data_IF_302791946442
#
_entry.id   IF_302791946442
#
_cell.length_a   1.000
_cell.length_b   1.000
_cell.length_c   1.000
_cell.angle_alpha   90.00
_cell.angle_beta   90.00
_cell.angle_gamma   90.00
#
_symmetry.space_group_name_H-M   'P 1'
#
loop_
_entity.id
_entity.type
_entity.pdbx_description
1 polymer ?
#
# COMPACT_ATOMS: atom_id res chain seq x y z
N UNK A 1 -19.22 -8.20 -12.45
CA UNK A 1 -18.02 -9.17 -12.41
C UNK A 1 -17.35 -9.68 -13.88
N UNK A 2 -17.75 -9.90 -14.11
CA UNK A 2 -17.36 -10.38 -15.80
C UNK A 2 -15.76 -9.39 -15.98
N UNK A 3 -15.82 -8.18 -15.95
CA UNK A 3 -15.04 -7.12 -16.10
C UNK A 3 -13.98 -7.68 -15.28
N UNK A 4 -13.78 -7.55 -14.41
CA UNK A 4 -12.62 -8.21 -13.33
C UNK A 4 -11.81 -9.54 -13.19
N UNK A 5 -12.79 -10.27 -13.62
CA UNK A 5 -12.08 -11.39 -14.04
C UNK A 5 -11.64 -11.27 -15.35
N UNK A 6 -11.90 -11.15 -16.27
CA UNK A 6 -10.63 -10.69 -17.35
C UNK A 6 -9.82 -9.75 -16.72
N UNK A 7 -9.97 -8.65 -16.31
CA UNK A 7 -8.73 -8.00 -15.57
C UNK A 7 -7.88 -9.62 -14.93
N UNK A 8 -8.20 -9.99 -14.01
CA UNK A 8 -7.55 -10.58 -13.44
C UNK A 8 -6.54 -11.85 -14.30
N UNK A 9 -7.15 -11.82 -14.97
CA UNK A 9 -6.98 -12.59 -16.30
C UNK A 9 -5.56 -12.13 -17.02
N UNK A 10 -5.91 -10.87 -17.56
CA UNK A 10 -4.49 -10.16 -18.11
C UNK A 10 -3.68 -10.25 -16.75
N UNK A 11 -3.72 -9.80 -15.71
CA UNK A 11 -2.86 -9.90 -14.57
C UNK A 11 -2.21 -11.02 -14.28
N UNK A 12 -2.50 -12.37 -14.84
CA UNK A 12 -2.19 -13.70 -14.14
C UNK A 12 -1.75 -13.65 -13.07
N UNK A 13 -2.75 -13.39 -12.33
CA UNK A 13 -3.55 -13.78 -11.36
C UNK A 13 -4.30 -15.15 -11.17
N UNK A 14 -3.77 -15.62 -9.78
CA UNK A 14 -4.38 -17.19 -9.52
C UNK A 14 -4.18 -17.20 -7.91
N UNK A 15 -4.73 -18.20 -7.40
CA UNK A 15 -4.80 -17.93 -5.85
C UNK A 15 -3.38 -18.56 -5.18
N UNK A 16 -3.37 -17.58 -4.05
CA UNK A 16 -2.14 -18.79 -3.56
C UNK A 16 -1.01 -17.45 -4.48
N UNK A 17 -0.56 -16.89 -5.38
CA UNK A 17 0.46 -16.69 -6.30
C UNK A 17 0.99 -15.41 -5.07
N UNK A 18 2.27 -15.59 -4.97
CA UNK A 18 3.00 -15.15 -4.39
C UNK A 18 4.67 -14.72 -5.41
N UNK A 19 5.48 -13.88 -5.01
CA UNK A 19 6.89 -13.92 -4.80
C UNK A 19 7.87 -14.67 -3.77
N UNK A 20 8.94 -14.75 -4.02
CA UNK A 20 10.06 -14.97 -3.47
C UNK A 20 9.93 -13.94 -1.92
N UNK A 21 10.58 -12.24 -2.55
CA UNK A 21 10.48 -11.40 -2.06
C UNK A 21 9.77 -10.49 -2.46
N UNK A 22 9.28 -9.12 -1.18
CA UNK A 22 8.95 -8.46 -1.53
C UNK A 22 9.67 -6.98 -1.28
N UNK A 23 10.30 -5.99 -2.54
CA UNK A 23 11.12 -4.85 -2.56
C UNK A 23 10.50 -3.87 -2.96
N UNK A 24 10.67 -3.05 -1.69
CA UNK A 24 10.12 -1.94 -1.83
C UNK A 24 11.30 -0.51 -1.38
N UNK A 25 11.42 0.00 -2.54
CA UNK A 25 13.08 0.91 -2.55
C UNK A 25 14.04 0.34 -1.78
N UNK A 26 14.55 0.65 -0.77
CA UNK A 26 15.39 0.06 -0.10
C UNK A 26 14.59 -1.16 1.15
N UNK A 27 13.49 -1.15 1.48
CA UNK A 27 12.87 -2.49 2.03
C UNK A 27 12.77 -3.56 1.85
N UNK A 28 12.34 -4.39 2.62
CA UNK A 28 12.13 -5.64 2.46
C UNK A 28 9.95 -5.51 2.76
N UNK A 29 9.43 -5.83 2.05
CA UNK A 29 7.65 -5.91 2.88
C UNK A 29 7.82 -7.34 3.54
N UNK A 30 6.80 -7.46 4.69
CA UNK A 30 6.60 -8.87 5.15
C UNK A 30 5.75 -9.53 4.41
N UNK A 31 5.57 -10.96 3.63
CA UNK A 31 4.35 -11.56 3.20
C UNK A 31 3.22 -11.33 3.25
N UNK A 32 3.24 -11.43 5.05
CA UNK A 32 2.00 -11.33 5.97
C UNK A 32 1.02 -9.67 5.42
N UNK A 33 2.03 -8.96 4.85
CA UNK A 33 1.18 -7.71 4.56
C UNK A 33 0.98 -7.19 3.26
N UNK A 34 1.14 -8.03 2.51
CA UNK A 34 0.60 -8.62 0.71
C UNK A 34 -0.30 -9.06 0.90
N UNK A 35 -1.28 -8.71 -0.28
CA UNK A 35 -3.00 -9.44 -0.38
C UNK A 35 -2.78 -9.74 -1.41
N UNK A 36 -1.76 -9.40 -2.78
CA UNK A 36 -2.80 -9.42 -4.13
C UNK A 36 -1.11 -9.92 -4.93
N UNK A 37 -0.87 -10.57 -5.55
CA UNK A 37 0.76 -10.65 -6.76
C UNK A 37 0.15 -10.86 -7.78
N UNK A 38 0.23 -9.97 -9.12
CA UNK A 38 0.29 -10.00 -10.49
C UNK A 38 1.53 -10.67 -10.95
N UNK A 39 1.50 -10.32 -12.48
CA UNK A 39 2.45 -10.60 -12.93
C UNK A 39 4.06 -10.13 -12.97
N UNK A 40 3.49 -8.05 -12.80
CA UNK A 40 4.41 -7.18 -12.60
C UNK A 40 4.48 -6.41 -11.48
N UNK A 41 2.97 -6.62 -10.52
CA UNK A 41 2.87 -5.74 -9.69
C UNK A 41 2.58 -6.60 -7.86
N UNK A 42 2.39 -5.82 -7.18
CA UNK A 42 1.69 -6.35 -6.05
C UNK A 42 1.43 -5.28 -5.30
N UNK A 43 0.46 -5.74 -4.53
CA UNK A 43 -0.47 -4.93 -3.63
C UNK A 43 -0.61 -5.30 -1.92
N UNK A 44 -0.11 -4.32 -0.95
CA UNK A 44 0.53 -4.13 0.57
C UNK A 44 -0.48 -2.94 1.37
N UNK A 45 -0.45 -3.56 2.41
CA UNK A 45 -1.00 -2.39 2.72
C UNK A 45 -0.08 -1.80 3.86
N UNK A 46 -0.66 -0.47 3.95
CA UNK A 46 -0.24 1.03 4.31
C UNK A 46 0.23 0.76 5.89
N UNK A 47 1.84 0.69 6.37
CA UNK A 47 1.83 0.72 7.76
C UNK A 47 1.50 2.22 8.66
N UNK A 48 1.36 3.25 7.73
CA UNK A 48 1.23 4.24 8.25
C UNK A 48 0.32 4.96 7.79
N UNK A 49 -1.06 4.30 7.48
CA UNK A 49 -2.29 4.71 6.77
C UNK A 49 -2.65 6.35 6.89
N UNK A 50 -3.75 6.93 5.86
CA UNK A 50 -3.54 8.51 5.89
C UNK A 50 -4.88 8.07 6.44
N UNK A 51 -6.28 7.31 5.92
CA UNK A 51 -7.36 6.80 6.45
C UNK A 51 -7.20 5.23 6.58
N UNK A 52 -8.83 4.56 6.88
CA UNK A 52 -8.83 3.50 6.89
C UNK A 52 -8.73 3.04 5.63
N UNK A 53 -7.75 1.74 5.45
CA UNK A 53 -8.21 1.05 3.74
C UNK A 53 -6.96 2.09 2.78
N UNK A 54 -6.23 2.59 3.14
CA UNK A 54 -4.90 3.22 2.41
C UNK A 54 -4.18 2.37 1.83
N UNK A 55 -4.30 1.70 0.99
CA UNK A 55 -3.70 0.40 0.61
C UNK A 55 -2.12 0.94 -0.59
N UNK A 56 -0.86 0.50 -0.84
CA UNK A 56 0.03 0.52 -1.75
C UNK A 56 0.06 -0.28 -2.76
N UNK A 57 -0.26 -0.10 -4.22
CA UNK A 57 0.51 -1.07 -5.28
C UNK A 57 1.78 -0.70 -5.84
N UNK A 58 2.46 -1.36 -6.14
CA UNK A 58 4.12 -1.12 -6.46
C UNK A 58 4.13 -2.49 -7.09
N UNK A 59 5.93 -1.89 -8.39
CA UNK A 59 6.31 -3.20 -9.32
C UNK A 59 6.82 -3.83 -8.52
N UNK A 60 6.71 -5.61 -9.11
CA UNK A 60 8.26 -6.23 -8.30
C UNK A 60 9.40 -5.81 -8.68
N UNK A 61 9.59 -5.61 -9.56
CA UNK A 61 10.86 -5.02 -10.51
C UNK A 61 11.17 -3.78 -9.81
N UNK A 62 12.03 -3.13 -8.90
CA UNK A 62 12.39 -1.46 -8.42
C UNK A 62 12.87 -0.83 -9.77
N UNK A 63 11.62 -0.12 -10.20
CA UNK A 63 11.94 0.93 -10.94
C UNK A 63 11.89 2.55 -10.13
N UNK A 64 12.35 3.23 -10.26
CA UNK A 64 12.28 5.00 -9.60
C UNK A 64 10.99 5.78 -9.93
N UNK A 65 10.78 6.58 -10.90
CA UNK A 65 9.70 6.89 -12.13
C UNK A 65 9.03 6.61 -12.38
N UNK A 66 7.62 7.01 -12.62
CA UNK A 66 6.80 5.78 -13.45
C UNK A 66 6.93 6.01 -15.01
N UNK A 67 7.92 6.66 -15.25
CA UNK A 67 8.04 6.59 -16.80
C UNK A 67 9.79 5.35 -17.04
N UNK A 68 9.92 5.14 -16.19
CA UNK A 68 10.82 3.78 -16.19
C UNK A 68 10.12 2.60 -16.35
N UNK A 69 8.88 2.72 -16.23
CA UNK A 69 8.27 1.54 -16.45
C UNK A 69 7.54 0.91 -17.94
N UNK A 70 8.04 -0.42 -17.92
CA UNK A 70 7.88 -0.99 -19.72
C UNK A 70 5.98 -0.91 -19.81
N UNK A 71 6.06 -1.32 -20.98
CA UNK A 71 4.47 -1.02 -21.58
C UNK A 71 3.19 -2.00 -20.36
N UNK A 72 4.22 -3.19 -20.69
CA UNK A 72 3.43 -4.22 -19.82
C UNK A 72 3.19 -4.03 -18.23
N UNK A 73 4.41 -3.21 -17.40
CA UNK A 73 4.18 -2.94 -16.07
C UNK A 73 3.15 -1.83 -15.79
N UNK A 74 3.01 -0.82 -16.56
CA UNK A 74 2.40 0.27 -17.10
C UNK A 74 0.63 -0.75 -17.08
N UNK A 75 0.70 -1.05 -18.03
CA UNK A 75 -0.78 -1.95 -18.53
C UNK A 75 -1.18 -2.90 -16.95
N UNK A 76 -0.28 -3.43 -16.20
CA UNK A 76 -0.27 -4.52 -14.74
C UNK A 76 -0.99 -3.92 -14.11
N UNK A 77 0.06 -2.89 -13.51
CA UNK A 77 0.09 -2.09 -12.32
C UNK A 77 -1.63 -1.22 -11.75
N UNK A 78 -1.91 -0.81 -13.34
CA UNK A 78 -3.06 0.53 -13.64
C UNK A 78 -4.42 -0.39 -13.60
N UNK A 79 -4.33 -1.72 -14.16
CA UNK A 79 -5.28 -2.98 -14.07
C UNK A 79 -5.69 -3.04 -12.91
N UNK A 80 -4.56 -3.65 -11.91
CA UNK A 80 -4.36 -3.96 -10.90
C UNK A 80 -5.33 -2.69 -9.62
N UNK A 81 -4.89 -1.65 -10.15
CA UNK A 81 -5.46 -0.23 -9.37
C UNK A 81 -6.58 0.16 -9.29
N UNK A 82 -7.17 -0.40 -10.74
CA UNK A 82 -8.80 -0.25 -10.99
C UNK A 82 -9.24 -1.57 -10.22
N UNK A 83 -8.80 -2.62 -10.28
CA UNK A 83 -9.04 -3.98 -9.60
C UNK A 83 -9.80 -3.25 -8.56
N UNK A 84 -8.63 -3.18 -7.51
CA UNK A 84 -8.36 -2.57 -6.00
C UNK A 84 -9.61 -1.52 -5.75
N UNK A 85 -9.12 -0.76 -6.27
CA UNK A 85 -10.87 0.13 -5.94
C UNK A 85 -11.98 -0.23 -6.36
N UNK A 86 -12.29 -1.86 -6.74
CA UNK A 86 -13.45 -1.95 -6.83
C UNK A 86 -13.62 -2.62 -5.39
N UNK A 87 -12.21 -3.59 -5.12
CA UNK A 87 -12.70 -4.74 -3.73
C UNK A 87 -12.14 -3.69 -2.61
N UNK A 88 -11.82 -2.26 -2.56
CA UNK A 88 -11.55 -1.71 -1.50
C UNK A 88 -12.80 -0.89 -1.20
N UNK A 89 -13.34 -0.23 -2.34
CA UNK A 89 -15.26 -0.10 -2.34
C UNK A 89 -16.18 -1.00 -2.00
N UNK A 90 -15.93 -2.37 -1.93
CA UNK A 90 -16.94 -3.02 -1.23
C UNK A 90 -16.00 -3.70 -0.07
N UNK A 91 -15.04 -3.75 0.84
CA UNK A 91 -14.64 -3.87 1.88
C UNK A 91 -14.69 -2.59 2.84
N UNK A 92 -14.82 -1.50 2.34
CA UNK A 92 -15.25 -0.08 3.19
C UNK A 92 -16.09 0.79 3.07
N UNK A 93 -16.98 -0.09 2.44
CA UNK A 93 -18.29 0.67 1.30
C UNK A 93 -18.45 2.14 1.56
N UNK A 94 -17.76 2.37 0.10
CA UNK A 94 -17.54 3.41 -0.96
C UNK A 94 -17.61 3.29 -2.17
N UNK A 95 -17.66 4.37 -2.86
CA UNK A 95 -17.93 4.61 -4.45
C UNK A 95 -16.34 5.42 -4.16
N UNK A 96 -15.67 5.86 -3.38
CA UNK A 96 -14.82 7.38 -3.90
C UNK A 96 -13.55 7.29 -3.30
N UNK A 97 -13.04 7.39 -4.05
CA UNK A 97 -11.27 7.71 -3.45
C UNK A 97 -10.41 8.62 -4.21
N UNK A 98 -9.10 8.61 -3.51
CA UNK A 98 -8.10 9.46 -3.98
C UNK A 98 -7.04 8.34 -4.74
N UNK A 99 -6.45 8.57 -5.65
CA UNK A 99 -5.22 7.75 -5.95
C UNK A 99 -4.45 8.70 -6.41
N UNK A 100 -3.08 8.46 -6.25
CA UNK A 100 -2.33 9.02 -6.42
C UNK A 100 -0.79 8.27 -6.64
N UNK A 101 0.21 9.47 -7.35
CA UNK A 101 1.27 8.87 -7.69
C UNK A 101 2.31 10.48 -7.18
N UNK A 102 3.11 9.88 -6.23
CA UNK A 102 4.47 10.91 -6.24
C UNK A 102 5.30 10.60 -6.65
N UNK A 103 5.93 10.76 -8.06
CA UNK A 103 6.70 10.83 -9.27
C UNK A 103 7.85 11.46 -8.92
N UNK A 104 8.71 10.82 -8.07
CA UNK A 104 10.11 12.00 -7.81
C UNK A 104 9.98 12.76 -6.30
N UNK A 105 10.67 12.78 -5.97
CA UNK A 105 11.29 13.71 -4.52
C UNK A 105 10.34 15.48 -4.57
N UNK A 106 11.11 15.96 -5.48
CA UNK A 106 9.78 17.07 -5.71
C UNK A 106 8.29 16.72 -5.37
N UNK A 107 7.96 15.55 -5.93
CA UNK A 107 6.18 15.43 -6.04
C UNK A 107 5.74 14.57 -4.66
N UNK A 108 6.94 14.67 -3.64
CA UNK A 108 6.75 13.80 -2.02
C UNK A 108 7.14 12.74 -2.45
N UNK A 109 7.71 12.03 -2.95
CA UNK A 109 8.13 10.71 -3.35
C UNK A 109 9.03 10.58 -1.91
N UNK A 110 9.04 9.37 -0.79
CA UNK A 110 10.45 9.22 -0.41
C UNK A 110 10.86 7.70 -0.33
N UNK A 111 9.55 6.78 -0.44
CA UNK A 111 10.74 5.71 -1.30
C UNK A 111 10.58 5.51 -2.84
N UNK A 112 12.17 5.16 -3.40
CA UNK A 112 12.64 5.25 -4.57
C UNK A 112 12.23 4.09 -5.56
N UNK A 113 10.86 4.31 -5.61
CA UNK A 113 10.02 3.14 -5.96
C UNK A 113 8.76 3.14 -6.21
N UNK A 114 8.32 3.42 -7.53
CA UNK A 114 7.13 3.37 -8.50
C UNK A 114 5.86 3.02 -7.24
N UNK A 115 5.01 3.78 -6.39
CA UNK A 115 4.23 3.13 -5.93
C UNK A 115 2.50 4.15 -5.93
N UNK A 116 1.80 3.28 -6.41
CA UNK A 116 0.43 4.17 -6.20
C UNK A 116 -0.63 3.84 -4.92
N UNK A 117 -0.73 5.14 -4.81
CA UNK A 117 -1.93 5.60 -3.07
C UNK A 117 -2.77 5.09 -3.44
N UNK A 118 -4.17 4.20 -3.00
CA UNK A 118 -4.88 4.15 -3.42
C UNK A 118 -6.03 4.41 -1.77
N UNK A 119 -6.47 5.26 -1.63
CA UNK A 119 -7.50 6.00 -0.21
C UNK A 119 -8.42 5.80 -0.47
N UNK A 120 -9.56 4.62 0.31
CA UNK A 120 -11.07 4.58 0.23
C UNK A 120 -11.63 6.75 0.95
N UNK A 121 -12.40 6.88 0.59
CA UNK A 121 -12.42 8.29 0.88
C UNK A 121 -14.55 8.06 1.68
N UNK A 122 -15.05 8.56 2.74
CA UNK A 122 -15.92 8.82 3.27
C UNK A 122 -16.56 10.42 2.96
N UNK A 123 -17.78 10.80 3.47
CA UNK A 123 -17.77 12.02 4.13
C UNK A 123 -17.42 12.75 5.11
N UNK A 124 -16.95 13.61 5.17
CA UNK A 124 -15.99 14.37 6.85
C UNK A 124 -14.91 12.92 7.07
N UNK A 125 -14.12 12.61 6.15
CA UNK A 125 -13.46 11.78 6.47
C UNK A 125 -11.68 12.90 6.79
N UNK A 126 -11.99 13.78 5.93
CA UNK A 126 -11.36 15.50 6.04
C UNK A 126 -11.98 16.32 6.02
N UNK A 127 -11.21 17.50 6.78
CA UNK A 127 -12.22 18.79 7.19
C UNK A 127 -12.23 19.78 5.73
N UNK A 128 -10.66 19.55 5.36
CA UNK A 128 -10.20 20.34 3.82
C UNK A 128 -9.86 19.22 2.81
N UNK A 129 -10.26 19.09 2.00
CA UNK A 129 -10.20 18.04 1.22
C UNK A 129 -8.44 17.77 1.06
N UNK A 130 -8.02 19.01 0.25
CA UNK A 130 -6.45 19.25 -0.02
C UNK A 130 -5.40 18.85 1.04
N UNK A 131 -5.67 18.96 2.18
CA UNK A 131 -5.19 18.48 3.49
C UNK A 131 -4.54 17.02 3.47
N UNK A 132 -5.06 16.14 2.38
CA UNK A 132 -4.22 15.13 1.51
C UNK A 132 -2.95 14.68 1.43
N UNK A 133 -3.05 16.00 0.56
CA UNK A 133 -1.60 16.15 -0.32
C UNK A 133 -0.68 16.68 1.07
N UNK A 134 -0.79 17.30 1.77
CA UNK A 134 0.19 18.25 2.69
C UNK A 134 0.02 16.72 3.56
N UNK A 135 -0.88 15.76 4.19
CA UNK A 135 -0.45 15.32 5.27
C UNK A 135 0.66 13.27 3.71
N UNK A 136 -0.07 13.38 2.79
CA UNK A 136 0.76 12.31 1.75
C UNK A 136 2.33 12.90 2.16
N UNK A 137 2.69 14.03 2.39
CA UNK A 137 4.17 14.59 2.48
C UNK A 137 5.11 14.44 3.54
N UNK A 138 4.03 14.84 4.77
CA UNK A 138 4.32 14.24 5.90
C UNK A 138 4.52 12.82 6.19
N UNK A 139 3.94 11.85 5.96
CA UNK A 139 3.79 10.21 6.19
C UNK A 139 4.94 9.98 5.65
N UNK A 140 6.29 10.01 6.24
CA UNK A 140 7.73 9.49 5.76
C UNK A 140 8.34 9.15 6.57
N UNK A 141 7.72 8.03 7.13
CA UNK A 141 8.34 7.74 8.48
C UNK A 141 8.12 5.58 8.78
N UNK A 142 7.33 5.34 7.74
CA UNK A 142 6.74 4.22 8.02
C UNK A 142 7.46 3.02 7.83
N UNK A 143 7.97 2.42 6.66
CA UNK A 143 9.26 1.05 6.42
C UNK A 143 10.26 1.94 7.05
N UNK A 144 10.67 0.43 7.53
CA UNK A 144 12.14 0.71 8.10
C UNK A 144 12.99 1.03 9.45
N UNK A 145 11.69 1.26 10.43
CA UNK A 145 12.57 1.56 11.55
C UNK A 145 11.79 0.68 12.51
N UNK A 146 12.53 0.11 13.50
CA UNK A 146 12.16 -0.16 14.73
C UNK A 146 11.82 1.20 15.15
N UNK A 147 10.15 0.92 15.90
CA UNK A 147 9.77 2.24 16.66
C UNK A 147 9.46 1.61 18.09
N UNK A 148 10.42 2.73 18.80
CA UNK A 148 10.45 2.66 20.41
C UNK A 148 8.66 3.22 20.67
N UNK A 149 7.98 2.90 21.53
CA UNK A 149 7.21 3.55 22.03
C UNK A 149 7.45 4.36 23.01
N UNK A 150 7.79 5.44 23.52
CA UNK A 150 8.51 6.21 24.94
C UNK A 150 7.60 6.08 25.30
N UNK A 151 6.46 5.71 25.83
CA UNK A 151 5.07 6.09 26.61
C UNK A 151 4.93 4.89 27.39
N UNK A 152 5.04 3.58 26.24
CA UNK A 152 4.98 2.01 27.02
C UNK A 152 5.94 1.27 27.05
N UNK A 153 7.75 1.55 26.29
CA UNK A 153 8.41 0.81 26.05
C UNK A 153 8.50 -0.18 25.01
N UNK A 154 7.48 -0.25 24.21
CA UNK A 154 7.21 -1.41 23.00
C UNK A 154 7.53 -1.26 21.99
N UNK A 155 8.31 -2.48 21.35
CA UNK A 155 9.24 -1.80 20.28
C UNK A 155 8.22 -2.64 19.17
N UNK A 156 7.81 -1.65 17.72
CA UNK A 156 7.67 -2.38 16.74
C UNK A 156 8.73 -2.51 16.19
N UNK A 157 8.62 -3.72 15.04
CA UNK A 157 9.72 -4.04 14.64
C UNK A 157 9.45 -4.13 13.47
N UNK A 158 9.73 -3.58 12.66
CA UNK A 158 9.54 -3.00 10.91
C UNK A 158 10.70 -3.77 10.25
N UNK A 159 10.90 -4.58 9.49
CA UNK A 159 11.79 -5.27 8.81
C UNK A 159 12.60 -4.66 7.77
N UNK A 160 13.99 -3.91 8.57
CA UNK A 160 14.55 -3.07 7.57
C UNK A 160 15.98 -3.69 7.20
N UNK A 161 16.29 -3.36 6.28
CA UNK A 161 18.32 -3.80 6.35
C UNK A 161 18.92 -3.31 6.69
N UNK A 162 18.85 -1.84 7.22
CA UNK A 162 19.93 -1.13 7.74
C UNK A 162 18.87 -0.19 9.19
N UNK A 163 19.71 -0.45 10.26
CA UNK A 163 19.07 0.33 11.59
C UNK A 163 19.18 1.41 11.53
N UNK A 164 17.93 2.84 11.23
CA UNK A 164 17.76 4.01 11.11
C UNK A 164 16.77 4.88 12.89
N UNK A 165 17.96 4.81 13.69
CA UNK A 165 17.68 4.99 15.01
C UNK A 165 17.03 6.63 14.79
N UNK A 166 16.10 7.22 14.67
CA UNK A 166 15.58 8.62 14.68
C UNK A 166 14.55 8.81 15.70
N UNK A 167 14.80 9.75 16.45
CA UNK A 167 13.83 10.18 17.60
C UNK A 167 12.23 11.04 17.48
N UNK A 168 11.02 10.56 17.36
CA UNK A 168 9.95 11.60 16.55
C UNK A 168 8.94 11.74 18.06
N UNK A 169 8.14 13.35 18.16
CA UNK A 169 7.29 13.08 18.75
C UNK A 169 6.13 12.34 17.98
N UNK A 170 5.30 11.47 19.06
CA UNK A 170 4.10 11.51 18.55
C UNK A 170 2.79 11.90 18.09
N UNK A 171 2.89 13.02 18.36
CA UNK A 171 2.06 14.28 18.66
C UNK A 171 1.21 15.58 17.45
N UNK A 172 1.95 14.61 16.11
CA UNK A 172 1.52 15.70 14.94
C UNK A 172 0.29 14.49 13.65
N UNK A 173 0.53 13.68 14.55
CA UNK A 173 -0.02 12.31 13.60
C UNK A 173 -1.19 11.88 13.95
N UNK A 174 -2.81 12.08 12.61
CA UNK A 174 -3.92 11.34 13.70
C UNK A 174 -3.66 9.68 13.25
N UNK A 175 -2.91 9.13 12.63
CA UNK A 175 -2.56 7.85 12.49
C UNK A 175 -1.22 7.42 13.21
N UNK A 176 -1.61 6.35 14.19
CA UNK A 176 -0.42 5.62 14.94
C UNK A 176 0.30 4.72 13.77
N UNK A 177 1.15 4.30 14.31
CA UNK A 177 1.72 3.32 13.25
C UNK A 177 0.88 1.84 13.63
N UNK A 178 0.91 1.42 12.68
CA UNK A 178 0.10 -0.08 12.58
C UNK A 178 1.42 -1.30 13.29
N UNK A 179 0.72 -2.38 13.99
CA UNK A 179 1.89 -3.59 14.30
C UNK A 179 1.60 -4.45 13.06
N UNK A 180 2.28 -5.26 13.40
CA UNK A 180 2.32 -6.37 12.27
C UNK A 180 1.21 -7.28 12.20
N UNK A 181 0.81 -7.17 13.48
CA UNK A 181 -0.57 -8.22 13.39
C UNK A 181 -1.54 -7.46 12.77
N UNK A 182 -1.87 -6.16 12.92
CA UNK A 182 -3.00 -5.57 12.38
C UNK A 182 -2.78 -4.90 11.08
N UNK A 183 -1.78 -5.09 10.72
CA UNK A 183 -1.37 -5.27 8.90
C UNK A 183 -1.42 -6.62 8.24
N UNK A 184 -1.44 -7.67 9.64
CA UNK A 184 -1.37 -9.11 8.62
C UNK A 184 -3.32 -8.95 8.30
N UNK A 185 -4.10 -9.06 9.97
CA UNK A 185 -5.54 -9.10 9.53
C UNK A 185 -6.07 -8.23 8.82
N UNK A 186 -5.91 -6.94 8.08
CA UNK A 186 -6.46 -6.29 6.71
C UNK A 186 -5.77 -6.87 5.88
N UNK A 187 -4.22 -7.23 5.87
CA UNK A 187 -4.56 -7.69 4.18
C UNK A 187 -5.11 -9.28 3.92
N UNK A 188 -5.41 -10.30 5.30
CA UNK A 188 -5.61 -11.47 5.56
C UNK A 188 -7.21 -11.25 5.04
N UNK A 189 -7.80 -9.86 5.56
CA UNK A 189 -9.30 -9.74 5.23
C UNK A 189 -9.49 -9.35 3.66
N UNK A 190 -8.55 -8.12 2.78
CA UNK A 190 -8.59 -7.95 1.48
C UNK A 190 -8.35 -9.74 0.78
N UNK A 191 -7.25 -10.19 1.02
CA UNK A 191 -6.90 -11.44 0.06
C UNK A 191 -8.17 -12.84 0.44
N UNK A 192 -8.92 -12.79 1.60
CA UNK A 192 -9.77 -13.61 1.62
C UNK A 192 -11.07 -13.32 0.63
N UNK A 193 -11.42 -11.96 0.87
CA UNK A 193 -12.44 -11.12 -0.13
C UNK A 193 -12.13 -11.40 -1.49
N UNK A 194 -11.00 -11.23 -2.20
CA UNK A 194 -10.49 -11.44 -3.14
C UNK A 194 -10.51 -12.85 -3.68
N UNK A 195 -10.27 -14.36 -2.94
CA UNK A 195 -9.96 -14.92 -3.08
C UNK A 195 -11.55 -15.99 -3.09
N UNK A 196 -12.56 -15.15 -2.27
CA UNK A 196 -14.25 -16.20 -2.24
C UNK A 196 -14.33 -15.93 -3.77
N UNK A 197 -14.18 -14.62 -3.91
CA UNK A 197 -14.94 -13.72 -5.07
C UNK A 197 -14.71 -14.37 -6.79
N UNK A 198 -13.16 -14.35 -6.39
CA UNK A 198 -12.86 -14.48 -8.26
C UNK A 198 -11.37 -15.74 -8.03
N UNK A 199 -11.71 -16.41 -7.24
CA UNK A 199 -10.74 -18.12 -7.25
C UNK A 199 -11.35 -19.19 -8.10
N UNK A 200 -12.36 -18.87 -8.96
CA UNK A 200 -13.20 -19.74 -9.94
C UNK A 200 -12.80 -19.59 -11.34
#
# INVERSE_FOLDING_TARGET
MEKYKNILEKLEWYKNKSSEKYEFGIYEIDKREVFITTKYSYGFVNNKPLLPGHILLTTLKKKKHYNDLDIEEIIDINLLCNFMCYIMGKLFNTTDFSIAIQDGKEAGQTVDHVHIHIIPRKINDYKNNDNIYKDMNKINLGYGKNIICTSCNNTINVCSQNEIEQNFKLEEFNTSIRSIEQMEEEANLIKSYINENFSS
#
